data_IF_589236944648
#
_entry.id   IF_589236944648
#
_cell.length_a   1.000
_cell.length_b   1.000
_cell.length_c   1.000
_cell.angle_alpha   90.00
_cell.angle_beta   90.00
_cell.angle_gamma   90.00
#
_symmetry.space_group_name_H-M   'P 1'
#
loop_
_entity.id
_entity.type
_entity.pdbx_description
1 polymer ?
#
# COMPACT_ATOMS: atom_id res chain seq x y z
N UNK A 1 -23.89 6.83 0.70
CA UNK A 1 -25.01 6.26 2.05
C UNK A 1 -24.35 7.44 2.88
N UNK A 2 -25.67 7.70 3.02
CA UNK A 2 -25.13 8.77 4.48
C UNK A 2 -24.97 8.56 5.54
N UNK A 3 -23.80 9.10 6.21
CA UNK A 3 -23.24 8.88 7.69
C UNK A 3 -23.81 9.75 8.69
N UNK A 4 -24.90 9.28 9.66
CA UNK A 4 -25.29 9.79 10.40
C UNK A 4 -24.26 10.82 11.60
N UNK A 5 -23.59 11.98 12.01
CA UNK A 5 -22.76 11.93 12.99
C UNK A 5 -23.35 12.83 14.18
N UNK A 6 -24.24 11.37 14.88
CA UNK A 6 -24.92 11.86 15.67
C UNK A 6 -23.81 12.16 17.12
N UNK A 7 -23.62 13.36 17.51
CA UNK A 7 -23.00 14.05 18.51
C UNK A 7 -21.53 14.47 18.51
N UNK A 8 -20.84 14.66 17.29
CA UNK A 8 -19.57 15.18 16.83
C UNK A 8 -20.38 16.48 15.90
N UNK A 9 -19.81 17.37 16.73
CA UNK A 9 -20.23 19.15 15.64
C UNK A 9 -18.95 19.43 15.17
N UNK A 10 -18.69 18.61 13.91
CA UNK A 10 -17.74 19.39 12.97
C UNK A 10 -18.61 20.37 12.25
N UNK A 11 -18.62 21.92 11.80
CA UNK A 11 -19.92 22.62 11.32
C UNK A 11 -19.16 22.33 10.01
N UNK A 12 -20.14 21.53 9.34
CA UNK A 12 -20.22 21.04 7.50
C UNK A 12 -20.98 20.01 7.14
N UNK A 13 -21.56 20.07 5.84
CA UNK A 13 -21.85 18.64 5.34
C UNK A 13 -20.92 17.73 4.45
N UNK A 14 -20.82 16.77 4.81
CA UNK A 14 -19.59 15.95 4.11
C UNK A 14 -20.06 15.29 3.49
N UNK A 15 -19.67 15.36 1.99
CA UNK A 15 -20.01 14.54 0.55
C UNK A 15 -18.84 13.43 0.58
N UNK A 16 -19.47 12.31 1.14
CA UNK A 16 -18.59 10.76 0.73
C UNK A 16 -18.90 10.47 -0.46
N UNK A 17 -18.04 9.95 -1.47
CA UNK A 17 -18.53 8.94 -2.81
C UNK A 17 -17.57 7.74 -2.47
N UNK A 18 -17.88 6.68 -1.82
CA UNK A 18 -17.33 5.51 -1.98
C UNK A 18 -17.56 4.48 -3.00
N UNK A 19 -16.48 3.98 -3.83
CA UNK A 19 -16.78 2.77 -4.95
C UNK A 19 -16.28 1.76 -3.84
N UNK A 20 -16.47 0.45 -4.40
CA UNK A 20 -15.54 -1.07 -4.35
C UNK A 20 -14.20 -0.53 -5.00
N UNK A 21 -12.65 -0.14 -4.77
CA UNK A 21 -11.82 -0.56 -5.11
C UNK A 21 -11.56 -1.99 -6.28
N UNK A 22 -11.74 -1.59 -7.62
CA UNK A 22 -11.62 -3.15 -8.27
C UNK A 22 -10.65 -2.85 -9.21
N UNK A 23 -9.55 -3.04 -8.73
CA UNK A 23 -8.35 -2.88 -9.64
C UNK A 23 -7.31 -1.83 -9.60
N UNK A 24 -7.84 -0.77 -8.73
CA UNK A 24 -6.84 0.72 -8.67
C UNK A 24 -5.37 0.08 -8.03
N UNK A 25 -6.02 -0.46 -7.36
CA UNK A 25 -4.50 -0.86 -6.00
C UNK A 25 -3.17 -1.57 -6.60
N UNK A 26 -2.20 -1.31 -6.71
CA UNK A 26 -0.51 -2.22 -7.17
C UNK A 26 0.42 -1.76 -6.63
N UNK A 27 1.14 -2.73 -6.81
CA UNK A 27 2.88 -2.71 -6.13
C UNK A 27 3.71 -2.34 -7.75
N UNK A 28 4.44 -1.61 -7.23
CA UNK A 28 5.28 -1.09 -8.87
C UNK A 28 6.90 -1.82 -8.19
N UNK A 29 7.14 -2.23 -9.16
CA UNK A 29 8.62 -3.19 -9.38
C UNK A 29 9.09 -2.89 -9.84
N UNK A 30 10.64 -2.74 -9.65
CA UNK A 30 11.69 -3.02 -10.46
C UNK A 30 11.85 -4.27 -11.30
N UNK A 31 12.51 -3.71 -12.70
CA UNK A 31 12.95 -4.97 -13.75
C UNK A 31 13.16 -5.91 -13.68
N UNK A 32 12.46 -7.13 -13.69
CA UNK A 32 13.17 -8.64 -13.21
C UNK A 32 12.34 -8.90 -12.23
N UNK A 33 11.60 -8.39 -11.62
CA UNK A 33 10.68 -9.27 -10.57
C UNK A 33 9.52 -9.47 -11.47
N UNK A 34 9.02 -10.48 -11.52
CA UNK A 34 8.24 -11.54 -12.09
C UNK A 34 7.17 -11.86 -10.90
N UNK A 35 7.16 -12.04 -9.78
CA UNK A 35 6.07 -12.66 -8.97
C UNK A 35 6.77 -12.05 -7.44
N UNK A 36 5.84 -11.99 -6.63
CA UNK A 36 6.08 -11.42 -5.13
C UNK A 36 7.02 -12.23 -4.57
N UNK A 37 7.51 -13.73 -4.93
CA UNK A 37 9.04 -14.43 -3.98
C UNK A 37 9.66 -13.76 -4.95
N UNK A 38 9.88 -12.88 -5.70
CA UNK A 38 11.17 -12.19 -6.27
C UNK A 38 11.69 -11.31 -5.42
N UNK A 39 10.12 -10.41 -4.34
CA UNK A 39 10.45 -9.39 -3.55
C UNK A 39 11.16 -10.20 -2.28
N UNK A 40 11.95 -11.73 -2.01
CA UNK A 40 12.64 -12.28 -1.08
C UNK A 40 14.10 -11.19 -0.68
N UNK A 41 13.98 -11.11 -0.11
CA UNK A 41 15.72 -9.94 -0.02
C UNK A 41 15.66 -8.51 -0.42
N UNK A 42 14.64 -8.29 -1.23
CA UNK A 42 14.72 -6.92 -2.04
C UNK A 42 13.87 -5.98 -1.11
N UNK A 43 14.22 -4.91 -0.96
CA UNK A 43 13.47 -3.25 -0.19
C UNK A 43 12.00 -2.79 -0.71
N UNK A 44 11.25 -3.11 -0.15
CA UNK A 44 10.02 -2.62 -0.73
C UNK A 44 9.99 -1.48 0.30
N UNK A 45 9.58 -0.23 -0.32
CA UNK A 45 9.11 0.96 0.53
C UNK A 45 7.78 0.98 0.59
N UNK A 46 6.93 1.67 1.68
CA UNK A 46 5.37 2.10 1.87
C UNK A 46 5.56 2.65 2.85
N UNK A 47 4.02 3.06 2.67
CA UNK A 47 3.44 3.28 4.19
C UNK A 47 3.06 2.60 5.22
N UNK A 48 2.99 2.70 6.56
CA UNK A 48 2.63 1.54 7.51
C UNK A 48 1.01 1.67 7.67
N UNK A 49 0.44 1.23 7.74
CA UNK A 49 -0.54 0.69 8.29
C UNK A 49 -1.97 1.48 7.26
N UNK A 50 -1.58 1.82 5.97
CA UNK A 50 -2.20 2.24 4.60
C UNK A 50 -3.09 1.17 4.01
N UNK A 51 -4.02 1.62 3.42
CA UNK A 51 -4.20 0.37 1.69
C UNK A 51 -3.03 -0.51 1.39
N UNK A 52 -2.11 0.23 0.63
CA UNK A 52 -1.06 -0.23 0.06
C UNK A 52 -0.31 -1.31 1.08
N UNK A 53 -0.19 -1.14 2.29
CA UNK A 53 0.45 -1.84 3.15
C UNK A 53 -0.32 -3.11 3.37
N UNK A 54 -2.24 -3.15 3.91
CA UNK A 54 -3.03 -3.95 3.50
C UNK A 54 -3.32 -4.97 2.41
N UNK A 55 -3.16 -4.16 1.36
CA UNK A 55 -2.77 -4.79 -0.21
C UNK A 55 -1.47 -5.93 -0.03
N UNK A 56 -0.22 -5.52 -0.04
CA UNK A 56 0.86 -5.96 0.59
C UNK A 56 0.81 -7.28 1.10
N UNK A 57 0.01 -7.06 2.39
CA UNK A 57 -0.32 -8.18 3.53
C UNK A 57 -0.49 -9.21 2.56
N UNK A 58 -1.80 -9.12 2.16
CA UNK A 58 -3.19 -9.76 1.25
C UNK A 58 -2.50 -10.43 0.50
N UNK A 59 -1.60 -9.87 -0.49
CA UNK A 59 -1.01 -10.51 -1.24
C UNK A 59 0.32 -11.20 -0.75
N UNK A 60 1.04 -11.27 -0.07
CA UNK A 60 2.12 -11.92 0.79
C UNK A 60 0.97 -13.35 1.27
N UNK A 61 -0.09 -13.10 2.02
CA UNK A 61 -0.79 -14.41 2.60
C UNK A 61 -1.35 -15.42 1.33
N UNK A 62 -1.85 -14.59 0.10
CA UNK A 62 -2.42 -15.26 -0.89
C UNK A 62 -1.11 -16.06 -1.37
N UNK A 63 0.40 -15.82 -1.64
CA UNK A 63 0.82 -16.55 -1.75
C UNK A 63 2.08 -17.37 -0.96
N UNK A 64 1.41 -17.29 0.06
CA UNK A 64 2.39 -18.49 1.30
C UNK A 64 3.75 -17.39 1.62
N UNK A 65 3.99 -16.12 1.96
CA UNK A 65 4.62 -15.69 2.13
C UNK A 65 4.88 -15.19 3.50
N UNK A 66 5.64 -15.93 4.45
CA UNK A 66 5.43 -14.94 5.30
C UNK A 66 6.34 -13.38 5.49
N UNK A 67 5.13 -12.13 5.61
CA UNK A 67 4.86 -11.00 5.76
C UNK A 67 6.26 -10.52 5.85
N UNK A 68 6.46 -10.97 7.62
CA UNK A 68 7.63 -10.67 8.30
C UNK A 68 8.69 -11.12 7.84
N UNK A 69 9.11 -11.50 6.93
CA UNK A 69 10.29 -11.64 6.20
C UNK A 69 10.34 -10.81 4.14
N UNK A 70 9.81 -9.86 4.21
CA UNK A 70 9.75 -8.63 3.58
C UNK A 70 10.26 -7.42 4.17
N UNK A 71 11.58 -7.16 3.33
CA UNK A 71 12.08 -6.51 4.10
C UNK A 71 11.55 -4.91 3.79
N UNK A 72 10.44 -4.39 4.15
CA UNK A 72 9.35 -3.02 4.49
C UNK A 72 10.57 -1.68 4.68
N UNK A 73 10.61 -0.70 3.96
CA UNK A 73 11.37 0.58 4.88
C UNK A 73 10.18 1.23 4.83
N UNK A 74 9.20 1.46 5.97
CA UNK A 74 8.20 2.43 5.90
C UNK A 74 8.83 3.85 5.90
N UNK A 75 8.13 4.97 4.77
CA UNK A 75 8.00 6.17 4.67
C UNK A 75 6.77 6.63 4.25
N UNK A 76 6.79 8.01 3.95
CA UNK A 76 5.72 8.66 3.31
C UNK A 76 5.22 8.20 2.11
N UNK A 77 3.95 8.23 1.43
CA UNK A 77 4.21 7.37 0.13
C UNK A 77 4.69 8.36 -0.87
N UNK A 78 4.36 9.93 -0.60
CA UNK A 78 5.63 10.70 -1.73
C UNK A 78 6.89 9.99 -1.80
N UNK A 79 7.65 9.95 -0.29
CA UNK A 79 8.68 9.11 -0.43
C UNK A 79 9.01 7.93 -1.09
N UNK A 80 8.24 7.31 -0.70
CA UNK A 80 8.29 5.98 -1.69
C UNK A 80 8.41 5.63 -2.87
N UNK A 81 7.20 6.62 -3.32
CA UNK A 81 7.40 6.84 -4.91
C UNK A 81 8.89 7.55 -5.23
N UNK A 82 9.01 8.28 -4.71
CA UNK A 82 10.39 9.04 -5.22
C UNK A 82 11.73 8.45 -5.25
N UNK A 83 12.03 7.21 -4.26
CA UNK A 83 12.71 6.52 -3.22
C UNK A 83 12.77 5.33 -4.58
N UNK A 84 11.54 4.74 -5.54
CA UNK A 84 11.33 4.02 -6.51
C UNK A 84 12.34 4.16 -7.43
N UNK A 85 11.68 5.91 -8.20
CA UNK A 85 11.77 6.27 -8.87
C UNK A 85 13.60 6.76 -9.20
N UNK A 86 14.08 6.90 -7.83
CA UNK A 86 15.89 7.44 -7.51
C UNK A 86 16.49 5.59 -7.77
N UNK A 87 15.39 4.62 -7.55
CA UNK A 87 16.21 3.41 -7.93
C UNK A 87 16.75 2.90 -6.86
N UNK A 88 16.34 3.53 -5.73
CA UNK A 88 16.89 3.34 -3.61
C UNK A 88 16.37 2.28 -3.52
N UNK A 89 14.94 1.63 -4.03
CA UNK A 89 14.17 0.31 -3.63
C UNK A 89 13.54 -0.28 -4.81
N UNK A 90 13.28 -1.23 -4.81
CA UNK A 90 13.13 -2.59 -5.60
C UNK A 90 11.39 -2.64 -5.59
N UNK A 91 10.90 -1.67 -4.73
CA UNK A 91 9.14 -1.91 -5.21
C UNK A 91 8.64 -0.60 -4.19
N UNK A 92 7.30 -0.22 -4.59
CA UNK A 92 6.76 0.80 -3.53
C UNK A 92 5.45 0.66 -4.35
#
# INVERSE_FOLDING_TARGET
>A
MYLNTDGQEAPGIGFMLGDESNGADGLLVKNGVKSLADLSGKTIALEKETPAYILLKYAAKQNNIDFKTLKIKYMPAADAATAFIAGQVDAA
#
